data_IF_304100445517
#
_entry.id   IF_304100445517
#
_cell.length_a   1.000
_cell.length_b   1.000
_cell.length_c   1.000
_cell.angle_alpha   90.00
_cell.angle_beta   90.00
_cell.angle_gamma   90.00
#
_symmetry.space_group_name_H-M   'P 1'
#
loop_
_entity.id
_entity.type
_entity.pdbx_description
1 polymer ?
#
# COMPACT_ATOMS: atom_id res chain seq x y z
N UNK A 1 1.22 2.26 7.70
CA UNK A 1 -0.02 0.52 7.45
C UNK A 1 -1.69 1.59 8.38
N UNK A 2 -2.47 1.24 7.68
CA UNK A 2 -3.70 1.89 8.28
C UNK A 2 -4.53 0.34 8.49
N UNK A 3 -5.55 0.83 9.43
CA UNK A 3 -6.17 -0.14 10.44
C UNK A 3 -7.51 -0.14 10.95
N UNK A 4 -8.37 -0.43 10.30
CA UNK A 4 -10.05 -0.32 10.69
C UNK A 4 -9.72 -0.92 12.29
N UNK A 5 -10.89 0.24 12.93
CA UNK A 5 -11.35 0.03 14.41
C UNK A 5 -11.72 -1.63 14.55
N UNK A 6 -11.15 -2.57 15.51
CA UNK A 6 -11.90 -4.20 16.01
C UNK A 6 -11.33 -4.72 14.69
N UNK A 7 -10.35 -4.37 13.94
CA UNK A 7 -10.02 -5.32 12.68
C UNK A 7 -11.37 -5.55 11.84
N UNK A 8 -11.74 -4.39 11.51
CA UNK A 8 -13.36 -4.79 10.91
C UNK A 8 -12.87 -4.56 9.74
N UNK A 9 -14.00 -4.71 8.55
CA UNK A 9 -13.61 -4.35 7.43
C UNK A 9 -14.12 -3.11 6.77
N UNK A 10 -12.88 -2.13 6.49
CA UNK A 10 -13.00 -0.69 6.35
C UNK A 10 -13.08 -0.98 4.70
N UNK A 11 -13.07 -1.80 3.76
CA UNK A 11 -13.55 -2.14 2.23
C UNK A 11 -15.06 -3.21 2.23
N UNK A 12 -16.24 -2.89 2.56
CA UNK A 12 -17.29 -3.75 2.35
C UNK A 12 -17.60 -4.29 0.67
N UNK A 13 -17.33 -3.17 -0.28
CA UNK A 13 -17.33 -2.87 -1.40
C UNK A 13 -16.57 -2.54 -2.45
N UNK A 14 -16.76 -2.34 -3.75
CA UNK A 14 -15.72 -2.05 -4.98
C UNK A 14 -16.02 -0.41 -4.85
N UNK A 15 -17.35 -0.21 -4.37
CA UNK A 15 -17.26 1.40 -4.69
C UNK A 15 -15.73 1.81 -3.38
N UNK A 16 -16.11 1.28 -2.20
CA UNK A 16 -15.08 1.64 -1.06
C UNK A 16 -13.63 1.78 -1.32
N UNK A 17 -13.36 0.84 -2.59
CA UNK A 17 -12.19 0.64 -2.85
C UNK A 17 -11.88 1.68 -3.78
N UNK A 18 -12.63 1.75 -4.43
CA UNK A 18 -12.56 3.26 -5.52
C UNK A 18 -12.83 4.60 -5.34
N UNK A 19 -13.44 4.86 -4.29
CA UNK A 19 -13.26 5.77 -3.19
C UNK A 19 -12.05 6.02 -2.72
N UNK A 20 -11.14 4.82 -2.13
CA UNK A 20 -10.12 4.98 -1.26
C UNK A 20 -9.16 5.02 -2.28
N UNK A 21 -9.24 5.10 -3.54
CA UNK A 21 -8.53 5.42 -4.77
C UNK A 21 -8.05 6.41 -5.06
N UNK A 22 -9.64 6.82 -5.54
CA UNK A 22 -9.31 8.25 -6.55
C UNK A 22 -8.80 9.55 -5.37
N UNK A 23 -9.37 9.38 -3.83
CA UNK A 23 -9.03 10.12 -2.85
C UNK A 23 -7.41 10.35 -2.98
N UNK A 24 -6.32 8.87 -2.67
CA UNK A 24 -5.25 8.49 -2.64
C UNK A 24 -4.47 9.65 -3.99
N UNK A 25 -5.25 9.16 -5.52
CA UNK A 25 -4.65 9.66 -6.50
C UNK A 25 -4.78 11.25 -6.45
N UNK A 26 -5.86 12.06 -6.02
CA UNK A 26 -5.68 13.22 -5.85
C UNK A 26 -4.91 13.94 -4.60
N UNK A 27 -5.06 13.38 -3.90
CA UNK A 27 -3.60 13.67 -2.63
C UNK A 27 -2.31 13.12 -3.03
N UNK A 28 -1.57 12.53 -3.92
CA UNK A 28 -0.67 12.18 -4.65
C UNK A 28 -0.03 13.38 -5.84
N UNK A 29 -0.49 13.83 -6.22
CA UNK A 29 -0.83 15.22 -7.50
C UNK A 29 -0.75 16.51 -6.34
N UNK A 30 -1.32 16.98 -5.14
CA UNK A 30 -1.25 17.68 -4.54
C UNK A 30 -0.23 18.39 -3.58
N UNK A 31 -0.22 16.94 -2.93
CA UNK A 31 1.33 17.31 -1.55
C UNK A 31 2.30 16.52 -2.35
N UNK A 32 2.66 15.96 -3.61
CA UNK A 32 3.81 15.28 -4.45
C UNK A 32 3.76 13.98 -3.87
N UNK A 33 3.31 13.67 -2.85
CA UNK A 33 3.35 11.87 -2.33
C UNK A 33 3.41 11.12 -3.46
N UNK A 34 4.61 10.25 -3.68
CA UNK A 34 4.83 9.57 -4.65
C UNK A 34 4.79 7.94 -4.12
N UNK A 35 4.10 7.12 -4.41
CA UNK A 35 3.68 5.90 -4.23
C UNK A 35 4.12 4.78 -5.24
N UNK A 36 5.21 4.12 -4.16
CA UNK A 36 6.07 3.10 -4.89
C UNK A 36 5.53 1.72 -5.27
N UNK A 37 4.68 1.19 -3.45
CA UNK A 37 4.04 -0.29 -3.67
C UNK A 37 2.54 0.18 -2.45
N UNK A 38 1.92 -0.31 -2.62
CA UNK A 38 0.60 -0.43 -1.99
C UNK A 38 -0.12 -1.77 -1.77
N UNK A 39 -1.12 -1.83 -0.99
CA UNK A 39 -2.05 -2.98 -1.04
C UNK A 39 -3.34 -2.66 -0.03
N UNK A 40 -4.82 -2.42 -1.16
CA UNK A 40 -6.17 -2.62 -0.17
C UNK A 40 -6.70 -3.75 0.01
N UNK A 41 -6.79 -4.55 1.64
CA UNK A 41 -7.01 -5.57 1.92
C UNK A 41 -8.26 -5.70 2.79
N UNK A 42 -8.76 -5.96 3.10
CA UNK A 42 -10.79 -5.94 3.92
C UNK A 42 -10.80 -4.98 4.84
N UNK A 43 -10.12 -4.70 6.05
CA UNK A 43 -9.54 -4.09 7.30
C UNK A 43 -8.50 -3.46 7.27
N UNK A 44 -7.11 -3.26 6.09
CA UNK A 44 -6.17 -2.42 6.42
C UNK A 44 -5.70 -2.22 5.00
N UNK A 45 -4.82 -1.06 4.93
CA UNK A 45 -3.87 -0.15 3.77
C UNK A 45 -2.51 -0.60 4.01
N UNK A 46 -1.80 -1.17 3.13
CA UNK A 46 -0.32 -0.77 3.13
C UNK A 46 -0.01 -0.17 2.21
N UNK A 47 0.65 0.70 2.38
CA UNK A 47 1.58 1.88 1.89
C UNK A 47 2.96 1.88 1.78
N UNK A 48 3.97 1.71 1.04
CA UNK A 48 5.35 2.63 0.90
C UNK A 48 5.03 3.68 0.15
N UNK A 49 5.96 4.94 0.66
CA UNK A 49 5.69 6.25 0.00
C UNK A 49 6.53 7.18 0.27
N UNK A 50 7.26 7.62 -0.30
CA UNK A 50 8.44 8.66 -0.64
C UNK A 50 7.50 9.80 -0.63
N UNK A 51 7.68 10.53 0.41
CA UNK A 51 7.08 12.16 0.49
C UNK A 51 7.84 13.40 0.05
N UNK A 52 7.17 13.89 -0.53
CA UNK A 52 7.20 14.58 -1.41
C UNK A 52 6.78 16.53 -1.15
N UNK A 53 6.66 17.30 -1.40
CA UNK A 53 6.71 18.74 -0.87
C UNK A 53 6.18 19.09 0.46
N UNK A 54 4.96 18.36 0.47
CA UNK A 54 4.63 18.44 1.68
C UNK A 54 4.80 17.32 2.86
N UNK A 55 4.82 17.68 3.70
CA UNK A 55 4.74 16.72 5.00
C UNK A 55 3.62 15.26 4.70
N UNK A 56 4.30 14.45 5.27
CA UNK A 56 3.42 12.75 5.33
C UNK A 56 1.94 13.00 5.84
N UNK A 57 2.02 13.46 6.84
CA UNK A 57 0.89 13.73 7.72
C UNK A 57 -0.15 14.66 7.01
N UNK A 58 -0.28 15.50 6.01
CA UNK A 58 -1.05 16.35 5.85
C UNK A 58 -1.75 15.91 4.56
N UNK A 59 -0.96 14.77 3.81
CA UNK A 59 -1.65 13.44 2.83
C UNK A 59 -2.54 13.23 3.77
N UNK A 60 -1.71 12.12 4.53
CA UNK A 60 -2.82 10.89 5.14
C UNK A 60 -4.16 11.57 6.20
N UNK A 61 -3.80 13.15 6.60
CA UNK A 61 -4.75 13.58 7.24
C UNK A 61 -5.83 14.13 6.26
N UNK A 62 -5.72 14.38 5.14
CA UNK A 62 -6.74 14.36 3.86
C UNK A 62 -7.16 13.31 3.39
N UNK A 63 -6.46 12.19 3.02
CA UNK A 63 -6.81 10.63 2.76
C UNK A 63 -7.87 10.43 3.69
N UNK A 64 -7.40 9.84 4.77
CA UNK A 64 -8.63 9.25 6.07
C UNK A 64 -9.47 9.59 6.28
N UNK A 65 -9.57 11.24 6.84
CA UNK A 65 -10.63 11.86 7.33
C UNK A 65 -11.39 11.82 6.28
N UNK A 66 -11.12 12.44 5.22
CA UNK A 66 -11.80 12.00 3.70
C UNK A 66 -13.18 11.09 3.63
N UNK A 67 -11.89 9.56 3.49
CA UNK A 67 -12.30 8.30 3.35
C UNK A 67 -13.54 8.40 4.14
N UNK A 68 -13.08 8.35 5.68
CA UNK A 68 -13.72 7.77 6.83
C UNK A 68 -15.13 8.62 7.09
N UNK A 69 -15.53 10.05 6.84
CA UNK A 69 -16.85 10.51 6.73
C UNK A 69 -17.62 10.00 5.25
N UNK A 70 -16.97 9.85 4.08
CA UNK A 70 -17.76 9.04 2.93
C UNK A 70 -18.09 7.81 3.55
N UNK A 71 -17.31 6.68 3.60
CA UNK A 71 -17.98 5.11 4.29
C UNK A 71 -18.83 5.38 5.31
N UNK A 72 -18.55 6.05 6.66
CA UNK A 72 -19.62 6.41 7.37
C UNK A 72 -20.89 6.86 7.13
N UNK A 73 -21.36 7.91 5.55
CA UNK A 73 -22.50 8.28 5.29
C UNK A 73 -22.77 7.07 4.48
N UNK A 74 -22.03 6.40 3.52
CA UNK A 74 -22.33 5.68 2.68
C UNK A 74 -23.07 4.11 3.11
N UNK A 75 -22.55 3.85 4.16
CA UNK A 75 -22.70 2.73 4.95
C UNK A 75 -23.57 2.62 6.57
N UNK A 76 -24.65 4.59 6.55
CA UNK A 76 -25.03 4.95 7.77
C UNK A 76 -24.64 4.57 9.06
N UNK A 77 -23.10 4.77 9.38
CA UNK A 77 -22.41 4.67 10.83
C UNK A 77 -21.95 5.89 11.31
N UNK A 78 -21.58 5.62 12.69
CA UNK A 78 -21.37 6.80 13.20
C UNK A 78 -20.22 6.37 13.80
N UNK A 79 -19.13 7.44 14.40
CA UNK A 79 -18.08 7.00 15.11
C UNK A 79 -17.13 6.99 14.49
N UNK A 80 -16.00 6.35 14.73
CA UNK A 80 -14.25 6.17 14.28
C UNK A 80 -14.52 5.00 13.22
N UNK A 81 -13.67 5.02 12.02
CA UNK A 81 -13.71 3.83 11.30
C UNK A 81 -12.27 3.34 11.45
N UNK A 82 -11.18 4.00 12.08
CA UNK A 82 -9.91 3.32 11.59
C UNK A 82 -9.31 3.96 13.45
N UNK A 83 -8.46 2.65 14.13
CA UNK A 83 -7.84 2.44 15.29
C UNK A 83 -7.29 3.65 15.65
N UNK A 84 -5.74 4.10 14.60
CA UNK A 84 -5.30 4.94 15.07
C UNK A 84 -5.15 5.56 13.89
N UNK A 85 -4.58 7.40 13.51
CA UNK A 85 -4.17 7.98 12.33
C UNK A 85 -3.38 6.64 11.39
N UNK A 86 -2.28 6.27 11.50
CA UNK A 86 -1.53 5.15 11.13
C UNK A 86 -0.08 4.89 11.62
N UNK A 87 -0.02 3.55 11.00
CA UNK A 87 1.67 3.35 11.74
C UNK A 87 2.48 3.67 10.44
N UNK A 88 3.63 4.95 10.59
CA UNK A 88 4.69 4.95 9.44
C UNK A 88 6.18 4.01 10.11
N UNK A 89 6.68 3.85 9.26
CA UNK A 89 8.14 3.25 9.70
C UNK A 89 9.44 4.09 8.77
N UNK A 90 10.19 4.58 9.24
CA UNK A 90 11.22 5.45 7.65
C UNK A 90 11.84 4.07 7.69
N UNK A 91 11.87 4.19 6.22
CA UNK A 91 12.72 3.08 5.68
C UNK A 91 13.98 3.78 4.86
N UNK A 92 15.45 3.48 5.29
CA UNK A 92 16.49 3.45 4.78
C UNK A 92 16.62 3.09 3.58
N UNK A 93 17.66 3.41 2.40
CA UNK A 93 17.26 2.86 0.88
C UNK A 93 18.56 1.53 0.91
N UNK A 94 18.31 0.71 0.49
CA UNK A 94 18.34 -0.41 -0.38
C UNK A 94 19.14 -1.62 0.84
N UNK A 95 18.99 -2.84 0.65
CA UNK A 95 18.57 -3.53 0.07
C UNK A 95 17.19 -3.47 0.51
N UNK A 96 16.38 -3.05 1.98
CA UNK A 96 15.37 -3.17 2.47
C UNK A 96 13.66 -2.75 1.72
N UNK A 97 13.93 -1.53 1.02
CA UNK A 97 13.12 -1.18 -0.27
C UNK A 97 12.46 -2.05 -0.70
N UNK A 98 13.28 -3.17 -1.22
CA UNK A 98 12.88 -3.81 -2.70
C UNK A 98 11.98 -5.04 -1.50
N UNK A 99 12.56 -5.80 -0.39
CA UNK A 99 12.44 -6.89 0.49
C UNK A 99 10.31 -6.36 1.06
N UNK A 100 10.23 -4.36 1.24
CA UNK A 100 9.10 -3.72 1.27
C UNK A 100 8.10 -4.25 0.34
N UNK A 101 8.84 -4.04 -0.88
CA UNK A 101 7.68 -3.40 -1.97
C UNK A 101 7.15 -5.17 -2.42
N UNK A 102 7.65 -6.17 -1.73
CA UNK A 102 7.55 -7.88 -1.90
C UNK A 102 6.54 -8.08 -1.18
N UNK A 103 6.96 -7.76 0.07
CA UNK A 103 6.50 -8.04 1.17
C UNK A 103 4.71 -7.30 1.15
N UNK A 104 4.56 -6.16 1.14
CA UNK A 104 3.32 -5.12 0.45
C UNK A 104 2.71 -5.80 -0.80
N UNK A 105 2.83 -6.18 -2.18
CA UNK A 105 2.55 -6.75 -2.77
C UNK A 105 1.88 -8.42 -2.77
N UNK A 106 2.71 -8.76 -2.08
CA UNK A 106 2.30 -10.40 -1.28
C UNK A 106 1.24 -10.48 -0.50
N UNK A 107 0.78 -9.46 0.42
CA UNK A 107 0.08 -9.16 1.29
C UNK A 107 -1.44 -10.15 0.76
N UNK A 108 -2.05 -10.05 -0.30
CA UNK A 108 -3.32 -10.03 -0.83
C UNK A 108 -3.59 -11.93 -0.57
N UNK A 109 -2.25 -12.39 -1.47
CA UNK A 109 -1.87 -13.88 -1.47
C UNK A 109 -1.78 -14.11 0.09
N UNK A 110 -0.72 -13.75 0.96
CA UNK A 110 -0.59 -14.23 2.08
C UNK A 110 -1.86 -14.39 3.26
N UNK A 111 -2.71 -13.73 2.91
CA UNK A 111 -4.20 -13.14 3.89
C UNK A 111 -5.65 -14.32 3.10
N UNK A 112 -4.90 -14.91 2.13
CA UNK A 112 -5.94 -15.56 1.15
C UNK A 112 -7.10 -14.65 0.83
N UNK A 113 -6.67 -13.65 0.06
CA UNK A 113 -8.10 -12.80 -0.38
C UNK A 113 -7.59 -13.63 -1.89
N UNK A 114 -6.55 -14.10 -2.45
CA UNK A 114 -6.39 -14.52 -4.04
C UNK A 114 -5.66 -15.63 -3.68
N UNK A 115 -5.98 -16.62 -4.56
CA UNK A 115 -5.62 -18.41 -4.57
C UNK A 115 -3.86 -17.92 -4.54
N UNK A 116 -3.92 -17.60 -6.02
CA UNK A 116 -1.97 -17.81 -6.39
C UNK A 116 -1.60 -16.48 -7.24
N UNK A 117 -0.15 -16.32 -7.36
CA UNK A 117 0.21 -15.36 -8.01
C UNK A 117 -0.10 -14.94 -9.50
N UNK A 118 -1.01 -15.57 -10.20
CA UNK A 118 -2.02 -15.26 -11.02
C UNK A 118 -3.40 -14.36 -11.29
N UNK A 119 -3.90 -14.71 -9.84
CA UNK A 119 -4.60 -14.27 -9.38
C UNK A 119 -4.07 -12.62 -8.63
N UNK A 120 -2.90 -12.83 -8.05
CA UNK A 120 -2.62 -11.61 -7.77
C UNK A 120 -2.40 -10.49 -8.68
N UNK A 121 -1.96 -11.43 -10.31
CA UNK A 121 -1.30 -10.42 -11.14
C UNK A 121 -1.99 -9.74 -11.72
N UNK A 122 -3.56 -9.87 -11.36
CA UNK A 122 -5.19 -9.64 -12.23
C UNK A 122 -5.80 -8.59 -11.00
N UNK A 123 -5.42 -8.58 -9.70
CA UNK A 123 -5.76 -8.16 -8.58
C UNK A 123 -5.98 -6.56 -8.19
N UNK A 124 -6.66 -5.94 -8.89
CA UNK A 124 -6.73 -4.08 -8.93
C UNK A 124 -6.29 -3.58 -8.19
N UNK A 125 -6.37 -4.17 -6.58
CA UNK A 125 -6.54 -3.73 -5.23
C UNK A 125 -4.79 -3.95 -4.84
N UNK A 126 -3.92 -4.08 -5.75
CA UNK A 126 -2.61 -4.42 -5.24
C UNK A 126 -1.72 -3.65 -6.31
N UNK A 127 -0.52 -2.55 -6.09
CA UNK A 127 0.65 -1.70 -6.85
C UNK A 127 1.19 -3.12 -7.53
N UNK A 128 0.63 -4.47 -7.08
CA UNK A 128 1.62 -5.72 -7.78
C UNK A 128 1.09 -5.56 -9.35
N UNK A 129 -0.08 -5.78 -9.49
CA UNK A 129 -0.53 -5.27 -10.96
C UNK A 129 -0.67 -4.20 -12.12
N UNK A 130 -0.23 -2.94 -11.35
CA UNK A 130 0.19 -2.05 -11.99
C UNK A 130 1.71 -2.46 -12.33
N UNK A 131 2.25 -2.63 -11.55
CA UNK A 131 4.13 -2.96 -11.86
C UNK A 131 3.69 -4.28 -12.66
N UNK A 132 3.35 -4.96 -13.20
CA UNK A 132 3.05 -5.77 -13.99
C UNK A 132 2.68 -5.50 -15.96
N UNK A 133 2.07 -4.22 -15.70
CA UNK A 133 1.34 -3.54 -16.37
C UNK A 133 -0.09 -4.03 -16.44
N UNK A 134 -1.24 -4.48 -15.92
CA UNK A 134 -2.42 -5.45 -16.14
C UNK A 134 -3.05 -4.24 -15.41
N UNK A 135 -2.97 -3.94 -14.87
CA UNK A 135 -3.73 -3.00 -14.31
C UNK A 135 -3.22 -1.41 -13.96
N UNK A 136 -3.18 -0.56 -15.10
CA UNK A 136 -2.47 0.69 -14.92
C UNK A 136 -3.36 1.70 -13.72
N UNK A 137 -2.14 2.18 -13.31
CA UNK A 137 -1.85 3.34 -12.11
C UNK A 137 -1.23 4.31 -12.29
N UNK A 138 -1.20 5.31 -12.96
CA UNK A 138 -0.64 6.23 -13.42
C UNK A 138 -0.23 7.48 -12.17
N UNK A 139 -0.83 6.88 -10.94
CA UNK A 139 -0.34 7.97 -9.64
C UNK A 139 0.79 6.71 -8.56
N UNK A 140 1.19 5.73 -9.10
CA UNK A 140 2.22 5.10 -9.01
C UNK A 140 3.38 5.17 -9.63
N UNK A 141 4.62 5.46 -8.82
CA UNK A 141 5.87 5.31 -9.46
C UNK A 141 6.76 3.71 -9.37
N UNK A 142 5.77 3.52 -10.69
CA UNK A 142 5.75 2.18 -11.80
C UNK A 142 7.69 2.00 -12.29
N UNK A 143 7.72 3.28 -12.94
CA UNK A 143 9.16 3.27 -13.78
C UNK A 143 10.43 3.32 -12.66
N UNK A 144 10.07 4.13 -11.47
CA UNK A 144 11.40 3.80 -10.34
C UNK A 144 11.42 2.39 -9.82
N UNK A 145 10.39 1.59 -9.42
CA UNK A 145 10.38 0.54 -8.89
C UNK A 145 10.68 -0.69 -9.46
N UNK A 146 10.28 -0.67 -11.05
CA UNK A 146 10.74 -1.37 -11.85
C UNK A 146 11.84 -1.49 -12.53
N UNK A 147 12.48 0.12 -12.36
CA UNK A 147 14.16 0.52 -12.78
C UNK A 147 14.92 -0.60 -11.98
N UNK A 148 14.39 -0.53 -10.84
CA UNK A 148 15.25 -1.58 -9.78
C UNK A 148 15.15 -2.72 -9.73
N UNK A 149 14.87 -3.39 -11.22
CA UNK A 149 15.04 -4.59 -11.46
C UNK A 149 15.83 -4.62 -12.51
N UNK A 150 16.62 -3.63 -13.12
CA UNK A 150 17.09 -3.49 -14.27
C UNK A 150 16.82 -2.25 -15.32
N UNK A 151 17.60 -1.72 -16.58
CA UNK A 151 17.10 -0.86 -17.09
C UNK A 151 16.13 -1.24 -18.69
N UNK A 152 16.24 -2.16 -18.80
CA UNK A 152 14.89 -2.66 -20.06
C UNK A 152 13.69 -3.10 -19.19
N UNK A 153 12.86 -2.16 -19.24
CA UNK A 153 11.22 -2.45 -18.98
C UNK A 153 10.52 -3.81 -18.98
N UNK A 154 11.52 -4.71 -20.02
CA UNK A 154 10.10 -5.54 -20.11
C UNK A 154 11.66 -6.65 -19.89
N UNK A 155 12.78 -6.73 -19.48
CA UNK A 155 13.50 -7.43 -18.68
C UNK A 155 13.41 -7.34 -17.39
N UNK A 156 13.14 -5.96 -16.75
CA UNK A 156 12.97 -5.69 -15.24
C UNK A 156 11.59 -6.34 -14.77
N UNK A 157 11.08 -6.48 -15.54
CA UNK A 157 9.71 -6.75 -15.57
C UNK A 157 9.45 -8.19 -14.93
N UNK A 158 10.26 -9.01 -16.13
CA UNK A 158 10.97 -10.57 -15.73
C UNK A 158 11.60 -10.88 -14.40
N UNK A 159 12.15 -10.28 -14.04
CA UNK A 159 13.51 -9.94 -12.73
C UNK A 159 12.41 -9.68 -11.66
N UNK A 160 11.54 -8.57 -11.45
CA UNK A 160 10.54 -8.27 -10.67
C UNK A 160 9.29 -9.65 -10.20
N UNK A 161 8.90 -10.29 -11.60
CA UNK A 161 8.27 -11.41 -11.28
C UNK A 161 9.26 -12.21 -10.36
N UNK A 162 10.12 -12.84 -10.87
CA UNK A 162 10.73 -13.59 -9.89
C UNK A 162 10.94 -13.17 -8.78
N UNK A 163 11.20 -12.78 -7.95
CA UNK A 163 12.13 -11.86 -7.51
C UNK A 163 10.56 -11.70 -6.10
N UNK A 164 8.91 -11.82 -6.77
CA UNK A 164 7.78 -11.75 -5.86
C UNK A 164 7.38 -13.13 -5.84
N UNK A 165 7.79 -13.93 -7.04
CA UNK A 165 7.56 -15.76 -6.60
C UNK A 165 8.52 -16.28 -5.69
N UNK A 166 9.66 -15.41 -5.35
CA UNK A 166 10.97 -16.33 -4.42
C UNK A 166 10.65 -15.63 -3.24
N UNK A 167 9.63 -14.84 -2.98
CA UNK A 167 8.79 -14.26 -1.46
C UNK A 167 7.13 -15.25 -0.96
N UNK A 168 7.05 -15.97 -2.40
CA UNK A 168 6.05 -16.74 -1.37
C UNK A 168 6.00 -17.58 -0.87
N UNK A 169 7.11 -18.54 -0.58
CA UNK A 169 7.37 -19.44 0.37
C UNK A 169 7.95 -19.07 1.32
N UNK A 170 8.24 -17.70 1.74
CA UNK A 170 8.99 -16.88 2.56
C UNK A 170 7.27 -16.52 3.55
N UNK A 171 6.97 -17.25 4.49
CA UNK A 171 6.38 -16.92 5.36
C UNK A 171 5.75 -15.32 5.98
N UNK A 172 5.14 -15.39 7.06
CA UNK A 172 5.06 -14.15 7.98
C UNK A 172 6.71 -13.98 8.18
N UNK A 173 6.83 -12.74 8.22
CA UNK A 173 8.15 -11.70 7.93
C UNK A 173 8.06 -10.88 9.53
N UNK A 174 8.07 -11.02 10.69
CA UNK A 174 7.60 -9.69 11.45
C UNK A 174 8.21 -9.01 11.14
N UNK A 175 9.37 -8.93 11.12
CA UNK A 175 10.12 -7.18 11.30
C UNK A 175 9.40 -6.22 9.49
N UNK A 176 9.15 -7.13 9.22
CA UNK A 176 7.93 -6.42 7.97
C UNK A 176 6.73 -6.18 8.76
N UNK A 177 5.75 -6.28 9.59
CA UNK A 177 4.77 -6.29 10.51
C UNK A 177 5.05 -4.95 11.22
N UNK A 178 6.32 -5.15 12.11
CA UNK A 178 6.68 -4.55 13.58
C UNK A 178 7.14 -3.12 13.86
N UNK A 179 7.73 -2.89 12.60
CA UNK A 179 8.80 -1.77 13.17
C UNK A 179 10.55 -2.32 12.95
N UNK A 180 10.78 -2.13 11.42
CA UNK A 180 12.56 -1.94 11.75
C UNK A 180 13.24 -1.26 12.37
N UNK A 181 14.36 -1.25 13.43
CA UNK A 181 15.56 -0.73 14.13
C UNK A 181 14.95 0.98 15.06
N UNK A 182 14.18 2.01 13.95
CA UNK A 182 14.44 3.29 14.36
C UNK A 182 12.48 3.56 14.25
N UNK A 183 12.07 3.43 15.80
CA UNK A 183 10.80 4.17 15.47
C UNK A 183 11.40 5.49 15.43
N UNK A 184 10.58 6.69 14.72
CA UNK A 184 10.78 7.88 14.95
C UNK A 184 9.81 8.33 16.06
N UNK A 185 11.17 8.57 16.89
CA UNK A 185 10.36 9.55 18.25
C UNK A 185 9.47 10.26 17.87
N UNK A 186 8.58 10.12 19.14
CA UNK A 186 7.92 10.42 18.34
C UNK A 186 6.51 9.95 18.93
N UNK A 187 6.43 9.45 20.37
CA UNK A 187 5.70 8.92 21.10
C UNK A 187 5.11 10.26 21.64
N UNK A 188 3.66 10.07 21.89
CA UNK A 188 3.18 11.74 22.60
C UNK A 188 3.21 11.11 24.11
N UNK A 189 4.31 11.55 24.84
CA UNK A 189 3.75 11.64 26.27
C UNK A 189 2.29 11.90 26.75
#
# INVERSE_FOLDING_TARGET
MVRGIERRAIFRSKQDREDFISRLTTICVETGLVVLAWALLPNHVHLLVRTGRRPLATGMRRLLTGYAVNFNRRHRRVGHLFQNRYKSILVEQDPYLLELVRYIHLNPLRIGLVLDLTALADYPWTGHSALLGRVPRSWQAVAEVVSQFGPQTARARRAYRAFIQDGTAQGRRPELQGGGLRRSAGGWQ
#
